data_IF_795550544391
#
_entry.id   IF_795550544391
#
_cell.length_a   1.000
_cell.length_b   1.000
_cell.length_c   1.000
_cell.angle_alpha   90.00
_cell.angle_beta   90.00
_cell.angle_gamma   90.00
#
_symmetry.space_group_name_H-M   'P 1'
#
loop_
_entity.id
_entity.type
_entity.pdbx_description
1 polymer ?
#
# COMPACT_ATOMS: atom_id res chain seq x y z
N UNK A 1 -4.04 22.18 1.03
CA UNK A 1 -3.52 21.06 -0.21
C UNK A 1 -3.15 20.02 0.23
N UNK A 2 -3.51 18.90 -0.80
CA UNK A 2 -2.42 17.46 -0.22
C UNK A 2 -1.55 17.36 -1.53
N UNK A 3 -1.11 16.20 -1.45
CA UNK A 3 -0.06 15.76 -2.33
C UNK A 3 0.08 14.07 -2.54
N UNK A 4 0.66 13.58 -3.26
CA UNK A 4 0.59 12.27 -3.97
C UNK A 4 2.20 12.40 -4.42
N UNK A 5 2.99 11.47 -3.44
CA UNK A 5 3.93 10.80 -4.39
C UNK A 5 4.33 9.46 -4.90
N UNK A 6 4.21 9.18 -6.22
CA UNK A 6 4.28 8.41 -6.59
C UNK A 6 5.98 7.96 -7.22
N UNK A 7 5.92 6.36 -7.72
CA UNK A 7 6.68 6.07 -8.45
C UNK A 7 6.50 5.42 -9.55
N UNK A 8 7.61 5.39 -10.67
CA UNK A 8 7.39 4.32 -12.05
C UNK A 8 7.14 2.93 -11.55
N UNK A 9 6.52 2.27 -12.48
CA UNK A 9 6.16 0.49 -11.45
C UNK A 9 7.39 -0.38 -12.65
N UNK A 10 7.88 -0.13 -13.95
CA UNK A 10 9.08 -0.28 -14.17
C UNK A 10 9.61 0.05 -15.32
N UNK A 11 10.68 0.06 -16.11
CA UNK A 11 11.26 0.54 -17.19
C UNK A 11 10.07 0.73 -18.46
N UNK A 12 9.41 -0.56 -18.77
CA UNK A 12 8.61 -0.35 -19.82
C UNK A 12 7.55 1.10 -19.23
N UNK A 13 7.14 1.12 -18.29
CA UNK A 13 6.04 1.95 -17.64
C UNK A 13 6.53 3.35 -17.89
N UNK A 14 7.78 3.49 -17.61
CA UNK A 14 8.49 4.99 -17.07
C UNK A 14 8.85 5.14 -18.99
N UNK A 15 9.30 4.27 -19.80
CA UNK A 15 9.32 4.67 -21.10
C UNK A 15 7.95 5.33 -21.67
N UNK A 16 6.25 4.83 -21.54
CA UNK A 16 5.47 5.31 -22.12
C UNK A 16 5.00 6.63 -21.21
N UNK A 17 5.26 7.07 -20.14
CA UNK A 17 5.10 8.45 -19.52
C UNK A 17 6.28 9.37 -19.63
N UNK A 18 7.16 8.81 -20.37
CA UNK A 18 8.17 9.96 -20.43
C UNK A 18 8.29 11.36 -21.20
N UNK A 19 7.42 10.70 -22.16
CA UNK A 19 7.21 12.56 -23.00
C UNK A 19 6.22 13.20 -22.15
N UNK A 20 5.42 12.43 -21.37
CA UNK A 20 4.33 13.47 -20.15
C UNK A 20 4.79 14.06 -19.37
N UNK A 21 6.30 13.14 -18.97
CA UNK A 21 7.19 14.19 -18.07
C UNK A 21 8.24 15.04 -18.33
N UNK A 22 7.94 15.28 -20.07
CA UNK A 22 8.92 16.13 -21.00
C UNK A 22 10.75 15.77 -20.55
N UNK A 23 10.63 14.53 -20.86
CA UNK A 23 11.63 13.43 -21.50
C UNK A 23 11.90 12.85 -22.93
N UNK A 24 12.67 12.62 -23.51
CA UNK A 24 13.10 12.26 -24.97
C UNK A 24 12.85 10.78 -24.64
N UNK A 25 12.62 10.50 -25.27
CA UNK A 25 11.64 8.49 -25.51
C UNK A 25 12.72 7.35 -25.63
N UNK A 26 14.18 8.62 -26.41
CA UNK A 26 15.19 7.28 -26.35
C UNK A 26 15.96 7.31 -25.62
N UNK A 27 15.96 8.80 -25.06
CA UNK A 27 16.81 8.78 -23.87
C UNK A 27 16.69 8.04 -22.55
N UNK A 28 14.97 7.69 -22.05
CA UNK A 28 14.37 7.16 -21.76
C UNK A 28 14.45 5.30 -21.65
N UNK A 29 14.90 4.96 -22.16
CA UNK A 29 14.96 3.42 -22.48
C UNK A 29 16.30 2.74 -21.08
N UNK A 30 16.70 3.90 -20.87
CA UNK A 30 18.13 3.60 -19.47
C UNK A 30 17.59 3.60 -18.54
N UNK A 31 18.17 2.96 -17.56
CA UNK A 31 18.06 2.79 -16.25
C UNK A 31 18.43 4.28 -15.15
N UNK A 32 19.58 4.09 -16.06
CA UNK A 32 21.12 4.94 -15.99
C UNK A 32 20.43 6.63 -16.36
N UNK A 33 19.17 6.95 -17.38
CA UNK A 33 18.94 7.90 -17.25
C UNK A 33 17.81 8.29 -16.22
N UNK A 34 17.19 7.43 -15.34
CA UNK A 34 15.99 7.38 -14.89
C UNK A 34 16.80 7.43 -13.06
N UNK A 35 17.83 6.99 -12.94
CA UNK A 35 18.67 7.75 -11.91
C UNK A 35 19.36 8.87 -11.78
N UNK A 36 19.63 9.40 -12.74
CA UNK A 36 19.95 11.16 -12.91
C UNK A 36 18.44 12.09 -12.69
N UNK A 37 17.35 11.52 -13.46
CA UNK A 37 16.01 12.03 -14.04
C UNK A 37 16.14 12.86 -12.86
N UNK A 38 15.29 14.17 -12.77
CA UNK A 38 14.79 14.85 -11.15
C UNK A 38 13.14 14.64 -11.01
N UNK A 39 12.48 14.67 -9.73
CA UNK A 39 11.26 14.91 -9.74
C UNK A 39 10.17 15.61 -10.29
N UNK A 40 9.15 15.19 -10.79
CA UNK A 40 8.60 16.19 -11.85
C UNK A 40 6.66 16.41 -11.27
N UNK A 41 6.75 17.72 -11.00
CA UNK A 41 5.01 17.69 -10.64
C UNK A 41 4.05 18.07 -11.44
N UNK A 42 3.64 16.97 -11.86
CA UNK A 42 2.97 16.09 -13.44
C UNK A 42 1.34 17.05 -13.40
N UNK A 43 0.92 16.74 -12.24
CA UNK A 43 -0.67 17.57 -12.32
C UNK A 43 -1.06 18.19 -10.79
N UNK A 44 -1.83 18.63 -11.72
CA UNK A 44 -3.05 19.71 -10.12
C UNK A 44 -4.19 19.01 -10.43
N UNK A 45 -5.06 18.42 -9.79
CA UNK A 45 -6.47 18.48 -9.70
C UNK A 45 -7.03 18.70 -8.45
N UNK A 46 -8.70 18.64 -8.79
CA UNK A 46 -9.40 18.58 -7.63
C UNK A 46 -10.46 17.89 -7.63
N UNK A 47 -10.70 17.41 -6.22
CA UNK A 47 -11.75 16.47 -6.05
C UNK A 47 -12.55 16.44 -4.75
N UNK A 48 -13.99 16.05 -5.13
CA UNK A 48 -15.27 16.54 -4.40
C UNK A 48 -15.65 15.16 -4.28
N UNK A 49 -15.80 14.82 -2.51
CA UNK A 49 -16.32 14.30 -1.89
C UNK A 49 -18.05 13.55 -2.45
N UNK A 50 -18.41 12.56 -1.66
CA UNK A 50 -19.61 12.54 -1.90
C UNK A 50 -20.51 13.02 -0.76
N UNK A 51 -19.61 14.35 0.02
CA UNK A 51 -20.16 14.94 1.55
C UNK A 51 -20.09 16.40 0.60
N UNK A 52 -19.92 16.60 -0.25
CA UNK A 52 -19.87 17.90 -1.37
C UNK A 52 -18.53 18.83 -0.82
N UNK A 53 -17.96 18.29 -0.15
CA UNK A 53 -16.17 18.87 0.37
C UNK A 53 -15.47 19.04 -1.09
N UNK A 54 -14.66 20.05 -1.15
CA UNK A 54 -13.77 19.82 -2.38
C UNK A 54 -12.45 20.01 -1.58
N UNK A 55 -11.51 19.66 -1.84
CA UNK A 55 -10.19 19.92 -1.78
C UNK A 55 -9.26 19.57 -3.79
N UNK A 56 -8.28 19.84 -3.05
CA UNK A 56 -7.03 20.50 -4.37
C UNK A 56 -5.70 19.59 -4.31
N UNK A 57 -5.54 19.13 -4.50
CA UNK A 57 -4.18 17.51 -5.05
C UNK A 57 -2.95 18.10 -5.82
N UNK A 58 -1.59 17.41 -5.60
CA UNK A 58 -1.02 17.71 -6.46
C UNK A 58 -0.41 16.24 -6.61
N UNK A 59 -0.17 15.71 -7.94
CA UNK A 59 0.63 14.66 -8.05
C UNK A 59 2.31 14.84 -8.32
N UNK A 60 3.15 14.20 -7.62
CA UNK A 60 4.42 14.16 -7.87
C UNK A 60 5.22 12.62 -8.11
N UNK A 61 5.56 12.69 -9.16
CA UNK A 61 6.14 11.59 -10.14
C UNK A 61 7.98 11.69 -9.65
N UNK A 62 8.40 10.79 -8.49
CA UNK A 62 9.80 10.60 -7.88
C UNK A 62 10.77 10.33 -8.73
N UNK A 63 10.25 9.64 -9.72
CA UNK A 63 11.50 9.43 -11.44
C UNK A 63 12.15 8.05 -10.51
N UNK A 64 11.42 7.48 -9.74
CA UNK A 64 12.05 5.99 -8.98
C UNK A 64 11.58 4.61 -9.63
N UNK A 65 12.29 3.91 -10.02
CA UNK A 65 11.94 2.88 -9.97
C UNK A 65 12.72 1.43 -9.53
N UNK A 66 11.53 0.43 -9.22
CA UNK A 66 12.07 -0.80 -8.42
C UNK A 66 13.28 -1.67 -9.04
N UNK A 67 13.93 -1.76 -10.22
CA UNK A 67 15.23 -1.90 -10.82
C UNK A 67 16.40 -1.48 -10.19
N UNK A 68 16.11 -0.31 -9.64
CA UNK A 68 17.04 0.39 -8.84
C UNK A 68 17.36 -0.16 -7.46
N UNK A 69 16.41 -0.62 -6.88
CA UNK A 69 16.60 -1.33 -5.66
C UNK A 69 17.08 -2.60 -6.00
N UNK A 70 16.85 -3.86 -7.00
CA UNK A 70 16.93 -5.01 -7.61
C UNK A 70 18.37 -4.95 -8.14
N UNK A 71 19.16 -3.55 -8.49
CA UNK A 71 20.43 -3.15 -8.42
C UNK A 71 21.27 -2.53 -7.70
N UNK A 72 20.44 -2.99 -6.08
CA UNK A 72 21.27 -2.79 -5.28
C UNK A 72 21.71 -1.15 -5.17
N UNK A 73 20.74 0.00 -5.65
CA UNK A 73 21.31 1.49 -5.46
C UNK A 73 20.13 1.88 -4.63
N UNK A 74 19.87 1.34 -3.24
CA UNK A 74 19.29 2.35 -2.40
C UNK A 74 19.79 3.59 -2.10
N UNK A 75 20.77 3.88 -2.05
CA UNK A 75 21.19 5.72 -1.88
C UNK A 75 20.09 6.53 -3.42
N UNK A 76 20.27 5.50 -4.44
CA UNK A 76 20.04 6.68 -5.49
C UNK A 76 18.25 6.71 -4.96
N UNK A 77 17.81 5.67 -5.08
CA UNK A 77 16.00 5.20 -4.98
C UNK A 77 15.35 5.85 -3.59
N UNK A 78 16.49 6.12 -2.61
CA UNK A 78 16.17 6.95 -1.66
C UNK A 78 16.13 8.42 -1.29
N UNK A 79 17.26 8.77 -2.57
CA UNK A 79 17.22 10.16 -3.11
C UNK A 79 16.08 10.85 -3.87
N UNK A 80 15.95 10.33 -4.93
CA UNK A 80 15.08 10.00 -5.57
C UNK A 80 13.12 10.49 -4.51
N UNK A 81 12.86 9.84 -4.08
CA UNK A 81 12.21 10.11 -3.23
C UNK A 81 11.69 11.33 -2.02
N UNK A 82 13.04 11.62 -1.37
CA UNK A 82 13.77 12.98 -0.96
C UNK A 82 13.63 13.96 -1.30
N UNK A 83 14.26 14.00 -2.98
CA UNK A 83 13.49 15.21 -3.64
C UNK A 83 12.07 15.28 -3.85
N UNK A 84 11.77 13.92 -4.19
CA UNK A 84 10.05 14.55 -4.32
C UNK A 84 10.01 15.42 -3.22
N UNK A 85 9.98 14.64 -1.91
CA UNK A 85 9.25 15.21 -0.73
C UNK A 85 9.97 16.99 -0.97
N UNK A 86 10.97 16.91 -0.85
CA UNK A 86 11.77 18.75 -0.63
C UNK A 86 10.58 19.11 -2.02
N UNK A 87 10.79 18.86 -2.68
CA UNK A 87 9.94 19.62 -4.05
C UNK A 87 8.47 19.69 -3.72
N UNK A 88 7.71 18.52 -2.87
CA UNK A 88 6.20 18.93 -2.35
C UNK A 88 6.49 20.03 -1.09
N UNK A 89 7.65 19.74 -0.26
CA UNK A 89 7.39 21.03 0.70
C UNK A 89 7.58 22.20 0.53
N UNK A 90 8.69 22.87 -0.77
CA UNK A 90 8.78 23.25 -1.50
C UNK A 90 7.60 24.13 -2.21
N UNK A 91 6.27 23.75 -2.72
CA UNK A 91 5.47 24.45 -3.40
C UNK A 91 4.32 24.01 -2.24
N UNK A 92 4.70 24.22 -0.72
CA UNK A 92 3.93 24.67 0.58
C UNK A 92 2.51 23.27 0.70
N UNK A 93 2.65 22.55 0.07
CA UNK A 93 1.73 21.12 -0.19
C UNK A 93 1.63 20.84 1.66
N UNK A 94 0.30 20.58 2.04
CA UNK A 94 0.48 20.73 3.92
C UNK A 94 0.28 19.32 4.26
N UNK A 95 -0.27 18.58 3.61
CA UNK A 95 0.26 16.67 3.49
C UNK A 95 0.05 16.20 2.29
N UNK A 96 1.43 15.13 2.61
CA UNK A 96 1.11 14.08 1.32
C UNK A 96 1.64 12.90 1.71
N UNK A 97 1.13 12.20 1.02
CA UNK A 97 1.25 10.62 0.75
C UNK A 97 2.08 10.07 0.15
N UNK A 98 3.20 9.29 0.81
CA UNK A 98 4.04 8.44 0.02
C UNK A 98 3.43 6.93 -0.58
N UNK A 99 3.35 6.77 -1.97
CA UNK A 99 3.05 5.69 -2.78
C UNK A 99 3.56 4.31 -2.75
N UNK A 100 3.28 2.85 -2.60
CA UNK A 100 4.16 2.26 -2.95
C UNK A 100 5.34 2.12 -2.36
N UNK A 101 6.18 1.77 -2.86
CA UNK A 101 7.87 1.29 -2.70
C UNK A 101 8.62 2.90 -1.75
N UNK A 102 7.33 4.12 -1.92
CA UNK A 102 8.40 4.99 -1.33
C UNK A 102 8.33 5.06 -0.02
N UNK A 103 7.06 3.82 0.78
CA UNK A 103 6.73 3.93 1.81
C UNK A 103 7.61 2.86 2.59
N UNK A 104 8.15 1.87 1.66
CA UNK A 104 8.64 0.84 1.86
C UNK A 104 9.90 0.92 2.06
N UNK A 105 11.08 1.88 1.83
CA UNK A 105 12.14 2.22 1.19
C UNK A 105 12.61 3.01 2.76
N UNK A 106 11.47 3.47 3.49
CA UNK A 106 11.60 4.46 5.09
C UNK A 106 11.10 3.55 5.78
N UNK A 107 10.37 2.85 5.88
CA UNK A 107 9.83 1.66 7.07
C UNK A 107 10.76 1.75 8.03
N UNK A 108 12.27 1.05 8.08
CA UNK A 108 13.54 0.82 8.33
C UNK A 108 14.15 2.04 8.71
N UNK A 109 14.15 2.83 8.29
CA UNK A 109 14.62 3.95 8.71
C UNK A 109 14.32 4.84 9.75
N UNK A 110 14.80 5.34 10.91
CA UNK A 110 14.57 6.34 11.78
C UNK A 110 14.16 7.24 10.69
N UNK A 111 13.57 8.47 11.49
CA UNK A 111 13.45 9.39 11.10
C UNK A 111 14.74 10.74 11.27
N UNK A 112 15.13 10.52 12.19
CA UNK A 112 16.58 10.99 12.50
C UNK A 112 17.81 11.08 11.63
N UNK A 113 17.60 9.69 11.06
CA UNK A 113 18.53 9.28 9.95
C UNK A 113 18.12 9.76 8.93
N UNK A 114 17.17 9.95 8.10
CA UNK A 114 16.34 10.84 7.12
C UNK A 114 16.69 12.44 7.06
N UNK A 115 16.64 13.09 8.38
CA UNK A 115 16.78 14.31 8.64
C UNK A 115 17.99 15.05 8.63
N UNK A 116 19.32 14.01 8.83
CA UNK A 116 20.75 13.82 8.48
C UNK A 116 21.15 13.42 6.91
N UNK A 117 20.66 13.81 6.06
CA UNK A 117 20.70 13.78 4.79
C UNK A 117 21.53 15.10 4.40
N UNK A 118 22.72 15.22 3.95
CA UNK A 118 23.08 16.63 3.45
C UNK A 118 21.87 17.13 2.92
N UNK A 119 21.84 18.63 2.71
CA UNK A 119 20.92 19.97 2.47
C UNK A 119 19.70 19.46 2.06
N UNK A 120 18.88 18.78 2.65
CA UNK A 120 17.48 18.69 2.88
C UNK A 120 16.94 18.30 4.13
N UNK A 121 16.52 19.91 4.05
CA UNK A 121 15.75 19.74 5.60
C UNK A 121 14.04 19.14 4.84
N UNK A 122 13.35 18.58 5.64
CA UNK A 122 12.00 17.95 5.79
C UNK A 122 11.39 18.04 6.84
N UNK A 123 10.05 18.72 6.81
CA UNK A 123 9.28 18.64 7.73
C UNK A 123 8.13 17.61 7.41
N UNK A 124 8.70 16.97 8.37
CA UNK A 124 8.27 14.96 8.30
C UNK A 124 6.58 14.90 8.81
N UNK A 125 6.46 15.88 9.47
CA UNK A 125 4.78 15.94 9.48
C UNK A 125 4.05 16.10 9.10
N UNK A 126 4.55 16.83 7.50
CA UNK A 126 3.94 17.17 6.14
C UNK A 126 3.99 15.55 4.88
N UNK A 127 4.31 14.40 5.90
CA UNK A 127 4.03 13.63 5.25
C UNK A 127 3.38 12.54 5.91
N UNK A 128 2.96 10.92 5.07
CA UNK A 128 2.09 9.76 5.58
C UNK A 128 2.62 8.93 5.04
N UNK A 129 2.63 8.00 5.16
CA UNK A 129 3.04 6.64 4.16
C UNK A 129 1.59 5.85 3.87
N UNK A 130 0.36 6.51 4.49
CA UNK A 130 -1.11 5.80 4.23
C UNK A 130 -0.92 4.34 4.43
N UNK A 131 0.03 3.74 5.54
CA UNK A 131 -0.11 2.35 5.93
C UNK A 131 -2.01 2.25 6.90
N UNK A 132 -1.70 3.12 6.92
CA UNK A 132 -3.05 2.80 8.40
C UNK A 132 -4.29 2.37 7.96
N UNK A 133 -4.52 3.67 6.91
CA UNK A 133 -5.54 3.21 5.66
C UNK A 133 -5.71 1.75 5.26
N UNK A 134 -4.11 1.57 4.68
CA UNK A 134 -4.12 0.26 3.95
C UNK A 134 -4.19 -1.07 4.81
N UNK A 135 -4.22 -0.54 6.16
CA UNK A 135 -4.05 -1.92 7.05
C UNK A 135 -5.62 -1.80 7.14
N UNK A 136 -6.24 -0.72 7.75
CA UNK A 136 -7.29 -0.63 7.56
C UNK A 136 -8.36 -1.47 6.51
N UNK A 137 -8.15 -1.22 5.13
CA UNK A 137 -9.09 -1.58 4.01
C UNK A 137 -8.14 -3.08 3.97
N UNK A 138 -7.33 -3.36 4.54
CA UNK A 138 -7.04 -4.92 4.29
C UNK A 138 -7.72 -6.08 5.19
N UNK A 139 -7.76 -5.73 6.39
CA UNK A 139 -8.91 -6.14 7.62
C UNK A 139 -10.44 -5.52 6.98
N UNK A 140 -10.85 -5.06 6.37
CA UNK A 140 -11.95 -4.72 5.86
C UNK A 140 -12.39 -5.62 4.53
N UNK A 141 -11.38 -5.96 3.94
CA UNK A 141 -11.91 -7.05 2.86
C UNK A 141 -11.71 -8.58 2.97
N UNK A 142 -10.75 -8.65 4.40
CA UNK A 142 -10.77 -9.87 4.81
C UNK A 142 -12.37 -10.35 5.37
N UNK A 143 -13.07 -8.94 6.38
CA UNK A 143 -15.06 -9.00 6.35
C UNK A 143 -15.52 -9.45 5.94
N UNK A 144 -15.31 -8.22 4.64
CA UNK A 144 -16.81 -8.18 3.85
C UNK A 144 -16.43 -9.09 2.65
N UNK A 145 -14.90 -9.70 2.53
CA UNK A 145 -14.55 -10.50 1.68
C UNK A 145 -15.01 -12.38 1.75
N UNK A 146 -14.77 -12.35 3.09
CA UNK A 146 -15.27 -14.05 3.94
C UNK A 146 -16.68 -13.71 3.35
N UNK A 147 -17.56 -13.07 4.01
CA UNK A 147 -19.13 -12.80 3.58
C UNK A 147 -19.69 -12.88 2.23
N UNK A 148 -18.93 -12.28 1.73
CA UNK A 148 -19.07 -12.10 -0.29
C UNK A 148 -18.73 -13.89 -0.89
N UNK A 149 -18.09 -14.45 -0.09
CA UNK A 149 -17.91 -15.55 -0.59
C UNK A 149 -18.08 -16.95 0.19
N UNK A 150 -18.61 -16.65 1.45
CA UNK A 150 -19.21 -18.14 2.59
C UNK A 150 -18.32 -18.46 2.94
N UNK A 151 -16.85 -17.38 3.35
CA UNK A 151 -16.28 -18.39 4.44
C UNK A 151 -16.60 -17.59 6.14
N UNK A 152 -16.82 -18.66 6.88
CA UNK A 152 -17.54 -18.15 8.30
C UNK A 152 -16.37 -17.83 9.33
N UNK A 153 -16.39 -16.20 9.52
CA UNK A 153 -15.20 -16.02 10.12
C UNK A 153 -14.85 -16.71 11.35
N UNK A 154 -15.93 -16.79 12.45
CA UNK A 154 -16.11 -17.32 13.46
C UNK A 154 -15.43 -18.67 13.77
N UNK A 155 -15.60 -19.84 12.50
CA UNK A 155 -14.56 -21.13 12.11
C UNK A 155 -13.46 -20.87 11.07
N UNK A 156 -13.12 -19.86 10.95
CA UNK A 156 -12.07 -19.34 9.64
C UNK A 156 -10.81 -19.36 10.56
N UNK A 157 -9.35 -20.15 9.61
CA UNK A 157 -8.24 -19.80 9.98
C UNK A 157 -7.61 -18.42 9.33
N UNK A 158 -7.16 -17.70 9.90
CA UNK A 158 -6.79 -16.34 8.90
C UNK A 158 -5.07 -16.31 9.00
N UNK A 159 -4.15 -16.55 8.14
CA UNK A 159 -3.03 -16.44 7.92
C UNK A 159 -2.60 -15.01 7.28
N UNK A 160 -1.73 -14.21 8.44
CA UNK A 160 -0.96 -13.01 7.98
C UNK A 160 0.45 -13.24 7.32
N UNK A 161 0.62 -13.33 6.21
CA UNK A 161 1.69 -13.59 5.76
C UNK A 161 3.06 -12.13 5.38
N UNK A 162 3.73 -11.81 6.18
CA UNK A 162 4.29 -10.48 6.60
C UNK A 162 3.89 -10.16 7.54
N UNK A 163 3.98 -10.53 8.74
CA UNK A 163 3.44 -10.33 9.86
C UNK A 163 4.00 -9.42 10.79
N UNK A 164 5.45 -9.81 10.61
CA UNK A 164 6.70 -8.50 11.12
C UNK A 164 6.79 -7.18 10.52
N UNK A 165 5.83 -7.20 9.73
CA UNK A 165 6.29 -5.90 8.61
C UNK A 165 5.01 -5.00 9.58
N UNK A 166 5.54 -3.52 9.10
CA UNK A 166 4.19 -2.13 9.48
C UNK A 166 3.30 -2.44 9.65
N UNK A 167 2.66 -2.92 8.36
CA UNK A 167 1.23 -2.84 8.18
C UNK A 167 0.73 -4.41 8.22
N UNK A 168 1.39 -5.54 8.26
CA UNK A 168 1.20 -6.74 8.65
C UNK A 168 0.97 -7.10 10.40
N UNK A 169 1.63 -6.38 11.52
CA UNK A 169 1.70 -6.23 12.96
C UNK A 169 0.48 -5.74 12.98
N UNK A 170 -0.27 -4.25 12.13
CA UNK A 170 -1.29 -3.57 12.79
C UNK A 170 -2.58 -4.48 12.34
N UNK A 171 -2.52 -4.89 11.44
CA UNK A 171 -3.86 -6.26 10.40
C UNK A 171 -3.67 -7.37 11.78
N UNK A 172 -2.66 -8.09 12.34
CA UNK A 172 -2.81 -8.61 13.17
C UNK A 172 -3.09 -8.32 14.47
N UNK A 173 -2.91 -6.97 14.79
CA UNK A 173 -3.48 -6.23 16.32
C UNK A 173 -5.16 -6.37 16.09
N UNK A 174 -5.06 -5.68 14.54
CA UNK A 174 -6.53 -5.51 14.64
C UNK A 174 -7.65 -6.79 14.84
N UNK A 175 -7.16 -7.76 13.95
CA UNK A 175 -7.86 -9.09 14.02
C UNK A 175 -7.81 -9.42 15.27
N UNK A 176 -6.65 -9.59 15.49
CA UNK A 176 -7.29 -10.18 17.40
C UNK A 176 -8.46 -9.54 18.28
N UNK A 177 -7.99 -8.25 18.09
CA UNK A 177 -8.89 -7.17 19.35
C UNK A 177 -10.45 -7.26 18.50
N UNK A 178 -10.94 -7.45 17.21
CA UNK A 178 -11.64 -6.82 16.81
C UNK A 178 -12.61 -8.08 16.19
N UNK A 179 -11.98 -8.96 15.98
CA UNK A 179 -12.62 -10.64 15.50
C UNK A 179 -12.64 -11.44 15.87
N UNK A 180 -14.00 -12.05 16.23
CA UNK A 180 -13.23 -14.05 17.05
C UNK A 180 -12.71 -14.96 16.00
N UNK A 181 -11.90 -15.11 15.82
CA UNK A 181 -11.28 -15.95 14.63
C UNK A 181 -11.42 -17.45 15.44
N UNK A 182 -11.37 -18.39 14.46
CA UNK A 182 -10.97 -19.99 14.95
C UNK A 182 -9.58 -19.95 15.13
N UNK A 183 -8.62 -19.22 14.62
CA UNK A 183 -7.14 -19.47 14.34
C UNK A 183 -6.67 -18.02 13.92
N UNK A 184 -5.73 -17.61 14.22
CA UNK A 184 -4.74 -16.82 13.72
C UNK A 184 -3.55 -16.87 13.66
N UNK A 185 -2.72 -17.28 12.08
CA UNK A 185 -1.54 -17.61 12.05
C UNK A 185 -0.40 -16.27 11.30
N UNK A 186 0.41 -16.40 12.31
CA UNK A 186 1.89 -15.43 11.83
C UNK A 186 2.49 -15.85 11.23
N UNK A 187 3.12 -15.18 10.12
CA UNK A 187 4.00 -16.04 9.24
C UNK A 187 5.11 -14.67 8.69
N UNK A 188 6.40 -14.73 9.21
CA UNK A 188 7.02 -14.04 8.70
C UNK A 188 8.35 -14.56 8.74
N UNK A 189 9.66 -14.10 8.09
CA UNK A 189 11.11 -14.45 8.12
C UNK A 189 11.75 -14.13 9.40
N UNK A 190 11.39 -13.34 9.88
CA UNK A 190 12.22 -13.05 11.55
C UNK A 190 11.25 -13.50 12.71
N UNK A 191 12.30 -14.59 13.02
CA UNK A 191 11.32 -15.51 14.33
C UNK A 191 11.23 -14.60 15.99
N UNK A 192 12.29 -13.85 16.15
CA UNK A 192 12.27 -13.51 17.25
C UNK A 192 11.21 -12.37 17.21
N UNK A 193 10.74 -11.57 15.96
CA UNK A 193 9.84 -10.22 15.88
C UNK A 193 8.26 -11.26 16.15
N UNK A 194 8.05 -12.22 15.18
CA UNK A 194 7.15 -13.07 15.17
C UNK A 194 6.81 -13.60 16.55
N UNK A 195 7.80 -13.99 17.57
CA UNK A 195 7.73 -14.13 19.00
C UNK A 195 6.91 -13.09 20.00
N UNK A 196 7.84 -11.98 19.35
CA UNK A 196 7.31 -10.76 20.42
C UNK A 196 6.05 -10.06 20.12
N UNK A 197 5.28 -10.64 18.70
CA UNK A 197 4.05 -9.86 18.28
C UNK A 197 3.03 -11.08 18.80
N UNK A 198 3.09 -11.88 19.18
CA UNK A 198 2.77 -13.23 19.46
C UNK A 198 2.20 -13.03 20.70
N UNK A 199 3.57 -12.84 21.46
CA UNK A 199 3.31 -12.43 23.24
C UNK A 199 2.64 -11.19 23.38
N UNK A 200 2.35 -9.88 22.53
CA UNK A 200 1.91 -8.93 22.89
C UNK A 200 0.60 -9.26 21.91
N UNK A 201 0.11 -9.67 21.14
CA UNK A 201 -1.28 -10.52 20.75
C UNK A 201 -2.18 -11.07 21.66
N UNK A 202 -1.42 -11.82 22.83
CA UNK A 202 -1.94 -13.17 23.80
C UNK A 202 -2.91 -14.48 22.85
N UNK A 203 -2.69 -14.34 21.37
CA UNK A 203 -3.09 -15.31 20.55
C UNK A 203 -2.37 -15.47 19.72
N UNK A 204 -2.96 -16.44 18.97
CA UNK A 204 -2.11 -16.60 17.26
C UNK A 204 -0.80 -17.94 17.55
N UNK A 205 -0.42 -17.96 16.06
CA UNK A 205 0.16 -19.60 16.34
C UNK A 205 1.66 -18.59 15.11
N UNK A 206 2.77 -19.03 15.75
CA UNK A 206 3.64 -18.46 14.80
C UNK A 206 3.59 -20.01 13.81
N UNK A 207 3.65 -20.09 12.42
CA UNK A 207 4.27 -20.94 11.81
C UNK A 207 4.95 -20.64 10.75
N UNK A 208 5.36 -21.53 9.90
CA UNK A 208 5.96 -21.57 8.42
C UNK A 208 4.92 -21.07 7.26
N UNK A 209 5.36 -20.72 6.32
CA UNK A 209 4.70 -20.69 4.82
C UNK A 209 3.78 -21.73 4.93
N UNK A 210 4.67 -22.80 4.47
CA UNK A 210 4.39 -24.32 4.11
C UNK A 210 2.97 -24.36 4.96
N UNK A 211 3.29 -24.53 5.83
CA UNK A 211 2.28 -24.78 7.15
C UNK A 211 0.77 -24.36 7.31
N UNK A 212 1.10 -23.01 7.03
CA UNK A 212 -0.44 -22.11 6.98
C UNK A 212 -0.96 -21.77 5.49
N UNK A 213 -0.07 -22.11 4.36
CA UNK A 213 -1.05 -22.46 3.19
C UNK A 213 -2.51 -23.94 2.94
N UNK A 214 -2.08 -24.50 3.80
CA UNK A 214 -3.22 -25.77 3.90
C UNK A 214 -3.98 -25.59 4.34
N UNK A 215 -3.70 -24.86 5.89
CA UNK A 215 -4.82 -24.61 6.58
C UNK A 215 -5.46 -23.35 6.62
N UNK A 216 -5.22 -22.21 6.16
CA UNK A 216 -5.93 -20.86 5.99
C UNK A 216 -7.00 -20.91 4.83
N UNK A 217 -7.75 -20.17 5.79
CA UNK A 217 -9.78 -19.99 4.61
C UNK A 217 -9.37 -18.71 4.57
N UNK A 218 -8.61 -17.67 4.97
CA UNK A 218 -8.56 -16.33 4.71
C UNK A 218 -6.63 -16.09 4.87
N UNK A 219 -6.19 -15.91 3.36
CA UNK A 219 -4.58 -15.32 3.43
C UNK A 219 -4.66 -14.08 3.22
N UNK A 220 -4.29 -13.30 4.44
CA UNK A 220 -3.57 -11.48 3.96
C UNK A 220 -2.31 -11.64 3.99
N UNK A 221 -1.74 -11.16 2.44
CA UNK A 221 -0.46 -11.20 2.36
C UNK A 221 0.08 -9.74 2.18
N UNK A 222 1.23 -9.27 3.01
CA UNK A 222 1.51 -7.90 3.02
C UNK A 222 3.24 -8.18 3.03
N UNK A 223 3.87 -9.37 2.96
CA UNK A 223 5.20 -9.41 2.82
C UNK A 223 5.48 -8.78 1.05
N UNK A 224 6.67 -8.47 1.43
CA UNK A 224 7.34 -8.04 0.22
C UNK A 224 8.17 -9.41 -1.11
N UNK A 225 7.55 -9.79 -1.58
CA UNK A 225 7.34 -10.74 -2.63
C UNK A 225 9.18 -10.67 -2.91
N UNK A 226 10.25 -11.55 -2.56
CA UNK A 226 11.75 -11.79 -3.04
C UNK A 226 11.07 -12.52 -4.56
N UNK A 227 11.42 -12.08 -5.52
CA UNK A 227 11.83 -12.38 -7.07
C UNK A 227 11.55 -14.64 -6.59
N UNK A 228 10.47 -15.34 -6.96
CA UNK A 228 11.27 -16.47 -7.14
C UNK A 228 9.94 -17.22 -6.23
N UNK A 229 8.97 -16.73 -5.31
CA UNK A 229 8.16 -17.67 -3.88
C UNK A 229 6.57 -17.64 -5.34
N UNK A 230 6.76 -19.19 -5.70
CA UNK A 230 5.80 -19.33 -6.28
C UNK A 230 4.56 -19.87 -5.79
N UNK A 231 3.27 -19.87 -5.08
CA UNK A 231 2.36 -21.00 -4.30
C UNK A 231 1.82 -21.73 -4.86
N UNK A 232 1.86 -23.31 -5.10
CA UNK A 232 1.28 -24.09 -5.63
C UNK A 232 -0.10 -24.39 -5.50
N UNK A 233 -0.73 -24.26 -6.22
CA UNK A 233 -2.37 -24.00 -5.81
C UNK A 233 -3.18 -24.63 -5.17
N UNK A 234 -2.80 -26.10 -5.69
CA UNK A 234 -3.52 -26.95 -5.08
C UNK A 234 -2.88 -27.37 -3.59
N UNK A 235 -2.44 -26.92 -3.11
CA UNK A 235 -2.03 -27.00 -1.40
C UNK A 235 -3.09 -25.84 -1.03
N UNK A 236 -3.13 -24.75 -1.93
CA UNK A 236 -4.75 -24.06 -0.52
C UNK A 236 -6.41 -24.63 -0.76
N UNK A 237 -6.60 -24.51 -0.08
CA UNK A 237 -8.09 -24.94 0.77
C UNK A 237 -9.37 -24.01 -0.40
N UNK A 238 -10.00 -24.96 -0.33
CA UNK A 238 -11.32 -24.32 -1.25
C UNK A 238 -12.72 -24.46 -0.22
N UNK A 239 -13.67 -23.27 -0.39
CA UNK A 239 -13.22 -22.10 -0.63
C UNK A 239 -11.85 -21.45 -0.06
N UNK A 240 -11.24 -20.22 -0.47
CA UNK A 240 -10.22 -19.45 -0.37
C UNK A 240 -10.01 -18.19 -0.33
N UNK A 241 -9.80 -17.50 0.36
CA UNK A 241 -9.54 -15.70 0.58
C UNK A 241 -8.59 -15.77 0.38
N UNK A 242 -7.32 -14.76 -0.59
CA UNK A 242 -6.46 -13.96 -0.90
C UNK A 242 -6.39 -12.51 -1.03
N UNK A 243 -6.00 -11.98 -0.04
CA UNK A 243 -5.89 -10.74 -0.44
C UNK A 243 -4.62 -10.58 -0.87
N UNK A 244 -3.95 -9.93 -1.91
CA UNK A 244 -2.76 -9.37 -1.93
C UNK A 244 -2.34 -8.29 -1.93
N UNK A 245 -1.91 -8.15 -1.19
CA UNK A 245 -1.47 -6.27 -0.50
C UNK A 245 0.41 -6.44 -0.72
N UNK A 246 0.68 -7.66 -0.95
CA UNK A 246 2.21 -7.19 -1.18
C UNK A 246 2.53 -6.24 -2.22
N UNK A 247 3.94 -6.06 -2.96
CA UNK A 247 4.24 -5.51 -3.90
C UNK A 247 5.46 -5.79 -4.20
N UNK A 248 5.16 -5.92 -5.70
CA UNK A 248 4.36 -5.44 -6.53
C UNK A 248 3.43 -7.09 -6.71
N UNK A 249 2.03 -6.52 -6.91
CA UNK A 249 1.15 -7.57 -6.79
C UNK A 249 1.30 -9.03 -7.71
N UNK A 250 1.40 -9.67 -7.36
CA UNK A 250 1.35 -11.22 -8.45
C UNK A 250 0.89 -12.50 -7.89
N UNK A 251 0.04 -12.36 -7.13
CA UNK A 251 -0.81 -13.31 -6.61
C UNK A 251 -2.18 -14.06 -7.53
N UNK A 252 -2.44 -12.74 -8.51
CA UNK A 252 -3.82 -13.10 -9.80
C UNK A 252 -3.23 -13.84 -10.16
N UNK A 253 -2.23 -13.32 -11.18
CA UNK A 253 -1.46 -14.36 -12.28
C UNK A 253 -0.88 -15.57 -12.02
N UNK A 254 -0.73 -15.96 -10.85
CA UNK A 254 -0.23 -17.22 -10.12
C UNK A 254 -0.98 -18.01 -9.49
N UNK A 255 -1.65 -17.74 -9.06
CA UNK A 255 -3.18 -18.34 -8.41
C UNK A 255 -4.14 -18.46 -8.64
N UNK A 256 -4.17 -19.76 -9.89
CA UNK A 256 -5.86 -19.65 -10.54
C UNK A 256 -6.33 -21.22 -10.12
N UNK A 257 -7.49 -20.87 -9.40
CA UNK A 257 -8.05 -22.40 -9.07
C UNK A 257 -9.43 -21.74 -8.94
N UNK A 258 -10.53 -23.12 -9.09
CA UNK A 258 -11.76 -22.83 -8.70
C UNK A 258 -11.79 -22.67 -7.37
N UNK A 259 -12.71 -21.73 -6.69
CA UNK A 259 -12.70 -21.73 -5.00
C UNK A 259 -11.81 -20.77 -4.63
N UNK A 260 -10.99 -20.30 -5.51
CA UNK A 260 -9.84 -19.56 -4.39
C UNK A 260 -9.93 -18.06 -5.16
N UNK A 261 -10.28 -16.90 -4.39
CA UNK A 261 -11.01 -15.51 -4.61
C UNK A 261 -9.61 -14.72 -4.33
N UNK A 262 -8.61 -14.04 -5.38
CA UNK A 262 -8.00 -13.37 -5.24
C UNK A 262 -8.23 -11.66 -5.24
N UNK A 263 -7.88 -10.61 -4.16
CA UNK A 263 -8.44 -9.62 -4.29
C UNK A 263 -6.74 -8.74 -4.27
N UNK A 264 -7.37 -7.68 -5.22
CA UNK A 264 -5.96 -6.36 -4.51
C UNK A 264 -6.17 -6.29 -3.19
N UNK A 265 -5.43 -6.53 -2.98
CA UNK A 265 -5.49 -5.80 -1.24
C UNK A 265 -4.72 -4.67 -0.99
N UNK A 266 -5.47 -3.66 -0.28
CA UNK A 266 -5.44 -2.36 -0.01
C UNK A 266 -6.10 -1.54 -1.13
N UNK A 267 -6.58 -1.47 -1.81
CA UNK A 267 -7.70 -1.30 -3.05
C UNK A 267 -8.71 -0.73 -2.26
N UNK A 268 -9.05 0.75 -3.01
CA UNK A 268 -10.38 1.02 -2.68
C UNK A 268 -10.99 1.41 -3.90
N UNK A 269 -12.31 1.49 -4.10
CA UNK A 269 -13.59 1.88 -4.88
C UNK A 269 -13.68 3.06 -4.07
N UNK A 270 -13.90 4.12 -4.88
CA UNK A 270 -14.68 5.44 -4.79
C UNK A 270 -15.67 6.13 -5.55
N UNK A 271 -16.64 6.96 -4.54
CA UNK A 271 -17.55 7.69 -5.95
C UNK A 271 -17.55 9.06 -5.82
N UNK A 272 -16.13 9.16 -6.01
CA UNK A 272 -15.78 10.81 -5.99
C UNK A 272 -15.65 11.29 -7.20
N UNK A 273 -16.12 12.89 -7.21
CA UNK A 273 -15.83 13.36 -8.36
C UNK A 273 -14.46 14.06 -8.87
N UNK A 274 -13.76 13.66 -10.01
CA UNK A 274 -12.17 13.75 -9.90
C UNK A 274 -11.87 14.25 -11.41
N UNK A 275 -10.90 15.53 -11.35
CA UNK A 275 -10.13 16.33 -12.44
C UNK A 275 -8.87 15.86 -12.47
N UNK A 276 -8.65 14.35 -12.51
CA UNK A 276 -7.40 14.75 -12.70
C UNK A 276 -7.11 13.93 -14.30
N UNK A 277 -5.35 14.20 -14.65
CA UNK A 277 -5.26 13.38 -15.69
C UNK A 277 -4.36 12.78 -15.71
N UNK A 278 -3.92 12.20 -13.98
CA UNK A 278 -2.55 11.21 -13.79
C UNK A 278 -2.91 9.62 -14.26
N UNK A 279 -4.29 9.31 -15.14
CA UNK A 279 -4.82 8.36 -14.59
C UNK A 279 -3.66 6.95 -15.33
N UNK A 280 -2.52 7.33 -16.20
CA UNK A 280 -1.27 6.30 -16.97
C UNK A 280 -0.16 6.32 -15.90
N UNK A 281 0.04 7.25 -14.96
CA UNK A 281 0.87 7.36 -13.93
C UNK A 281 0.43 6.15 -12.80
N UNK A 282 -0.79 5.90 -12.62
CA UNK A 282 -1.44 5.09 -11.21
C UNK A 282 -1.02 3.69 -11.33
N UNK A 283 -1.14 3.67 -12.97
CA UNK A 283 -0.83 1.77 -13.13
C UNK A 283 -2.52 1.02 -12.84
N UNK A 284 -3.57 1.49 -12.30
CA UNK A 284 -4.79 0.83 -11.90
C UNK A 284 -5.60 0.66 -12.85
N UNK A 285 -6.32 -0.46 -12.84
CA UNK A 285 -7.21 -0.97 -14.17
C UNK A 285 -8.64 -0.53 -13.88
N UNK A 286 -9.36 0.44 -13.42
CA UNK A 286 -9.97 1.70 -13.21
C UNK A 286 -10.26 2.80 -12.56
N UNK A 287 -9.56 3.55 -12.85
CA UNK A 287 -8.63 5.01 -11.90
C UNK A 287 -9.83 5.62 -11.66
N UNK A 288 -10.95 5.61 -12.53
CA UNK A 288 -12.82 6.40 -12.56
C UNK A 288 -13.24 5.77 -11.36
N UNK A 289 -12.93 4.71 -11.01
CA UNK A 289 -13.33 4.42 -9.82
C UNK A 289 -12.85 3.29 -8.40
N UNK A 290 -11.43 3.06 -8.78
CA UNK A 290 -10.61 2.08 -8.09
C UNK A 290 -9.06 3.34 -7.93
N UNK A 291 -8.67 3.11 -6.68
CA UNK A 291 -7.07 3.94 -6.06
C UNK A 291 -6.71 2.84 -5.21
N UNK A 292 -5.54 3.19 -4.79
CA UNK A 292 -4.63 3.28 -3.53
C UNK A 292 -5.48 3.31 -2.78
N UNK A 293 -5.57 2.32 -1.37
CA UNK A 293 -5.66 3.53 -0.05
C UNK A 293 -4.89 4.13 0.82
N UNK A 294 -3.77 3.88 0.37
CA UNK A 294 -2.46 4.69 0.95
C UNK A 294 -2.66 6.14 0.43
N UNK A 295 -2.97 5.99 -0.88
CA UNK A 295 -2.96 7.64 -1.29
C UNK A 295 -4.37 8.24 -1.33
N UNK A 296 -5.27 7.26 -0.65
CA UNK A 296 -6.76 7.94 -0.08
C UNK A 296 -6.06 8.24 1.38
N UNK A 297 -5.14 8.00 1.98
CA UNK A 297 -5.35 8.48 3.21
C UNK A 297 -5.05 10.16 3.46
N UNK A 298 -4.41 10.50 2.31
CA UNK A 298 -3.39 11.99 2.09
C UNK A 298 -4.97 12.60 1.89
N UNK A 299 -5.60 11.95 1.18
CA UNK A 299 -6.89 12.87 0.46
C UNK A 299 -8.12 13.09 1.44
N UNK A 300 -8.17 11.77 2.71
CA UNK A 300 -9.06 11.62 3.99
C UNK A 300 -8.28 13.13 4.94
N UNK A 301 -7.44 12.91 5.11
CA UNK A 301 -6.54 13.88 6.06
C UNK A 301 -6.90 15.09 5.81
N UNK A 302 -6.72 15.45 4.35
CA UNK A 302 -6.88 16.89 3.45
C UNK A 302 -8.68 17.42 4.37
N UNK A 303 -9.31 16.43 3.55
CA UNK A 303 -11.16 16.63 3.84
C UNK A 303 -11.27 16.83 5.39
N UNK A 304 -10.31 16.92 5.66
CA UNK A 304 -10.60 16.70 7.46
C UNK A 304 -9.85 18.16 7.87
N UNK A 305 -9.12 18.48 7.51
CA UNK A 305 -8.49 19.58 7.86
C UNK A 305 -7.15 19.04 8.66
N UNK A 306 -6.29 17.78 8.52
CA UNK A 306 -5.76 17.08 9.48
C UNK A 306 -4.40 16.94 8.65
N UNK A 307 -3.32 18.00 9.11
CA UNK A 307 -2.16 18.27 8.69
C UNK A 307 -0.79 18.12 9.40
N UNK A 308 -0.71 16.44 9.72
CA UNK A 308 -0.15 15.81 10.46
C UNK A 308 0.41 14.23 10.35
N UNK A 309 1.81 13.94 10.96
CA UNK A 309 1.92 12.61 9.86
C UNK A 309 1.42 11.46 10.53
N UNK A 310 0.39 10.68 10.12
CA UNK A 310 -0.65 10.24 10.65
C UNK A 310 -0.12 8.45 10.81
N UNK A 311 0.31 7.64 9.85
CA UNK A 311 1.08 6.24 9.53
C UNK A 311 2.23 6.44 9.85
N UNK A 312 3.07 7.50 9.60
CA UNK A 312 4.71 7.10 9.71
C UNK A 312 5.38 6.76 10.70
N UNK A 313 6.18 5.39 10.91
CA UNK A 313 6.65 5.31 11.99
C UNK A 313 5.98 3.73 12.47
N UNK A 314 6.43 2.77 12.48
CA UNK A 314 7.10 1.04 13.09
C UNK A 314 5.60 0.97 13.93
N UNK A 315 5.27 2.30 15.20
CA UNK A 315 4.14 2.14 16.06
C UNK A 315 2.85 2.50 16.16
N UNK A 316 3.36 3.59 15.00
CA UNK A 316 2.12 4.72 14.67
C UNK A 316 1.08 3.95 14.15
N UNK A 317 0.88 2.80 13.81
CA UNK A 317 -0.48 2.22 12.87
C UNK A 317 -0.89 1.41 14.30
N UNK A 318 -2.42 1.57 14.56
CA UNK A 318 -2.58 1.05 16.06
C UNK A 318 -4.10 0.97 15.16
N UNK A 319 -4.45 -0.11 15.73
CA UNK A 319 -6.45 -0.72 15.76
C UNK A 319 -7.30 0.71 15.94
N UNK A 320 -6.85 1.27 16.89
CA UNK A 320 -7.50 2.82 16.90
C UNK A 320 -7.55 3.75 16.28
N UNK A 321 -6.44 3.87 15.69
CA UNK A 321 -6.13 4.97 14.42
C UNK A 321 -6.71 4.37 12.88
N UNK A 322 -6.50 3.17 13.24
CA UNK A 322 -7.65 1.84 12.34
C UNK A 322 -9.17 2.39 11.82
N UNK A 323 -9.58 1.91 13.17
CA UNK A 323 -10.86 2.80 13.08
C UNK A 323 -11.02 3.97 13.09
N UNK A 324 -10.50 5.04 13.38
CA UNK A 324 -10.74 6.45 12.55
C UNK A 324 -10.57 6.67 11.16
N UNK A 325 -9.53 6.43 10.98
CA UNK A 325 -9.47 6.28 9.18
C UNK A 325 -10.62 5.84 8.59
N UNK A 326 -11.16 4.70 9.15
CA UNK A 326 -11.97 4.23 8.51
C UNK A 326 -13.44 4.68 8.54
N UNK A 327 -13.41 5.27 9.81
CA UNK A 327 -14.66 6.41 9.88
C UNK A 327 -14.37 7.46 8.64
N UNK A 328 -13.47 8.24 8.12
CA UNK A 328 -13.83 9.09 7.72
C UNK A 328 -13.51 8.61 6.09
N UNK A 329 -13.27 7.69 5.78
CA UNK A 329 -13.04 6.49 4.63
C UNK A 329 -14.55 6.28 3.98
N UNK A 330 -15.78 5.84 5.08
CA UNK A 330 -16.99 5.65 4.35
C UNK A 330 -17.68 7.02 4.33
N UNK A 331 -17.04 7.80 5.31
CA UNK A 331 -17.91 9.10 5.03
C UNK A 331 -17.72 9.92 4.11
N UNK A 332 -16.87 10.08 3.28
CA UNK A 332 -15.77 10.35 2.13
C UNK A 332 -16.79 9.71 0.63
N UNK A 333 -16.77 8.40 1.28
CA UNK A 333 -16.90 8.02 -0.26
C UNK A 333 -15.98 6.57 -0.45
N UNK A 334 -15.24 6.20 0.20
CA UNK A 334 -14.00 5.11 -0.18
C UNK A 334 -14.74 3.66 0.90
N UNK A 335 -14.49 2.65 -0.17
CA UNK A 335 -15.03 1.68 -0.12
C UNK A 335 -14.00 0.53 -0.29
N UNK A 336 -13.79 -0.44 0.76
CA UNK A 336 -12.95 -1.59 0.29
C UNK A 336 -13.24 -2.33 -1.26
N UNK A 337 -12.26 -2.62 -2.41
CA UNK A 337 -12.35 -3.13 -3.66
C UNK A 337 -12.61 -4.64 -3.06
N UNK A 338 -14.26 -5.24 -3.37
CA UNK A 338 -14.09 -6.64 -3.18
C UNK A 338 -14.54 -7.90 -4.79
N UNK A 339 -13.99 -7.18 -5.56
CA UNK A 339 -13.87 -8.09 -6.63
C UNK A 339 -12.62 -8.65 -7.50
N UNK A 340 -12.91 -9.83 -7.26
CA UNK A 340 -11.49 -10.33 -7.67
C UNK A 340 -11.01 -10.25 -8.67
N UNK A 341 -9.51 -10.30 -8.81
CA UNK A 341 -8.68 -9.77 -9.65
C UNK A 341 -8.89 -10.46 -11.09
N UNK A 342 -9.46 -10.09 -12.21
CA UNK A 342 -9.93 -10.47 -13.21
C UNK A 342 -8.48 -10.20 -14.00
N UNK A 343 -7.77 -11.20 -14.56
CA UNK A 343 -6.93 -11.04 -15.76
C UNK A 343 -7.19 -11.23 -16.53
N UNK A 344 -7.48 -10.01 -17.41
CA UNK A 344 -7.89 -10.12 -19.07
C UNK A 344 -7.43 -11.25 -19.36
N UNK A 345 -9.14 -12.11 -20.28
CA UNK A 345 -8.70 -12.86 -20.56
C UNK A 345 -8.85 -12.54 -21.92
#
# INVERSE_FOLDING_TARGET
MFGLIGHLTSLPHAQSVARSLGYDEYASHDLEFWCMAPPQAVDKFTITSVTGQVIHGQYVESCFLPEMLAQGRFKTAMRKILNAMALVQKRGIDITALGGFSSIIFENFSLEKLLNVRDITLDIRRFTTGNTHTAYILCQQAKQGAERYGIDLAHATVAVVGATGDIGSAVCRWLAERLDLKNLLLVARDQERLANLREELGRGSVVSLEEALPQADIIIWVASMNQGLSIEPSVLRSPCLIIDGGYPKNMASTVQREGVYVLDGGMVEHSLDIDWKIMSYLNVPNPARQFFACFAESMLLEFEGLHFNFSWGRNHITPTKMEQIGVLSRRHGFRPLLEPHTSDR
#
